data_IF_131613393192
#
_entry.id   IF_131613393192
#
_cell.length_a   1.000
_cell.length_b   1.000
_cell.length_c   1.000
_cell.angle_alpha   90.00
_cell.angle_beta   90.00
_cell.angle_gamma   90.00
#
_symmetry.space_group_name_H-M   'P 1'
#
loop_
_entity.id
_entity.type
_entity.pdbx_description
1 polymer ?
#
# COMPACT_ATOMS: atom_id res chain seq x y z
N UNK A 1 -0.63 3.54 6.01
CA UNK A 1 -0.43 4.95 6.49
C UNK A 1 0.64 4.29 7.67
N UNK A 2 0.59 3.60 8.57
CA UNK A 2 1.55 3.52 9.86
C UNK A 2 3.10 3.69 9.20
N UNK A 3 3.01 2.42 8.52
CA UNK A 3 4.60 2.23 7.95
C UNK A 3 5.19 3.29 6.85
N UNK A 4 4.36 3.92 6.32
CA UNK A 4 5.17 5.35 5.76
C UNK A 4 5.34 6.46 6.77
N UNK A 5 4.75 6.33 7.91
CA UNK A 5 5.46 6.96 9.63
C UNK A 5 6.69 6.34 10.25
N UNK A 6 6.46 5.29 10.32
CA UNK A 6 7.50 4.34 10.99
C UNK A 6 8.88 4.79 10.19
N UNK A 7 8.74 4.35 8.73
CA UNK A 7 9.73 4.52 7.79
C UNK A 7 10.42 5.87 7.34
N UNK A 8 9.20 6.29 7.47
CA UNK A 8 9.82 8.08 6.79
C UNK A 8 10.25 8.01 5.65
N UNK A 9 9.59 7.52 4.49
CA UNK A 9 10.62 7.02 2.89
C UNK A 9 10.95 8.35 2.48
N UNK A 10 12.12 8.36 1.69
CA UNK A 10 12.78 9.81 1.15
C UNK A 10 12.92 9.42 0.02
N UNK A 11 12.74 8.29 -0.97
CA UNK A 11 12.93 8.06 -2.07
C UNK A 11 11.54 6.97 -2.68
N UNK A 12 11.73 6.85 -4.01
CA UNK A 12 10.81 6.06 -4.53
C UNK A 12 11.31 4.42 -4.18
N UNK A 13 12.71 4.15 -4.61
CA UNK A 13 13.31 3.12 -4.06
C UNK A 13 13.00 2.64 -2.57
N UNK A 14 12.72 3.41 -1.26
CA UNK A 14 11.97 2.98 -0.58
C UNK A 14 10.71 2.48 -0.29
N UNK A 15 9.82 3.51 -1.15
CA UNK A 15 8.44 2.93 -1.57
C UNK A 15 8.37 1.55 -2.05
N UNK A 16 9.11 1.43 -2.92
CA UNK A 16 9.40 -0.15 -3.03
C UNK A 16 9.52 -1.08 -2.40
N UNK A 17 10.84 -0.55 -1.08
CA UNK A 17 10.58 -1.69 -0.11
C UNK A 17 9.79 -1.61 0.72
N UNK A 18 8.86 -0.47 1.10
CA UNK A 18 7.20 -0.72 1.77
C UNK A 18 6.23 -1.68 0.99
N UNK A 19 6.66 -1.70 0.01
CA UNK A 19 5.09 -2.32 -0.55
C UNK A 19 6.03 -3.95 -0.75
N UNK A 20 6.92 -4.12 -0.47
CA UNK A 20 7.80 -5.34 -0.35
C UNK A 20 7.36 -5.84 0.98
N UNK A 21 7.40 -4.94 2.08
CA UNK A 21 7.08 -5.45 3.36
C UNK A 21 5.62 -5.29 4.05
N UNK A 22 4.85 -4.55 2.89
CA UNK A 22 3.24 -5.23 3.10
C UNK A 22 2.78 -6.09 2.73
N UNK A 23 3.60 -6.66 1.62
CA UNK A 23 2.97 -8.06 0.91
C UNK A 23 3.41 -8.96 1.48
N UNK A 24 4.36 -9.16 2.20
CA UNK A 24 4.71 -10.74 2.64
C UNK A 24 4.39 -10.83 4.08
N UNK A 25 4.39 -12.36 4.24
CA UNK A 25 4.31 -12.53 5.03
C UNK A 25 5.31 -12.54 6.56
N UNK A 26 4.92 -12.58 7.73
CA UNK A 26 6.27 -12.07 8.86
C UNK A 26 7.80 -11.31 8.00
N UNK A 27 7.41 -10.62 7.68
CA UNK A 27 8.36 -9.55 6.58
C UNK A 27 8.23 -8.10 7.34
N UNK A 28 7.31 -7.50 7.90
CA UNK A 28 7.20 -6.37 8.58
C UNK A 28 6.89 -6.54 10.27
N UNK A 29 5.75 -7.08 10.89
CA UNK A 29 5.24 -6.89 11.92
C UNK A 29 5.94 -8.04 12.88
N UNK A 30 6.44 -7.37 13.71
CA UNK A 30 7.63 -8.46 14.37
C UNK A 30 8.92 -8.90 13.89
N UNK A 31 9.09 -8.22 12.50
CA UNK A 31 10.58 -8.44 12.25
C UNK A 31 11.18 -7.33 11.55
N UNK A 32 10.55 -6.51 10.33
CA UNK A 32 11.64 -5.27 9.85
C UNK A 32 11.07 -4.34 10.62
N UNK A 33 10.09 -4.30 11.45
CA UNK A 33 9.24 -3.24 11.84
C UNK A 33 10.03 -3.32 13.31
N UNK A 34 10.68 -4.51 14.35
CA UNK A 34 11.39 -4.42 15.25
C UNK A 34 12.59 -3.86 15.33
N UNK A 35 13.21 -4.31 13.68
CA UNK A 35 14.40 -4.13 13.87
C UNK A 35 14.80 -2.29 13.35
N UNK A 36 14.05 -2.40 12.85
CA UNK A 36 13.96 -0.30 12.66
C UNK A 36 14.08 0.51 14.48
N UNK A 37 13.09 -0.10 14.87
CA UNK A 37 12.39 0.33 16.30
C UNK A 37 13.51 0.39 17.49
N UNK A 38 14.49 -0.54 17.31
CA UNK A 38 15.51 -0.61 17.96
C UNK A 38 17.08 -0.56 17.00
N UNK A 39 16.89 0.31 16.01
CA UNK A 39 17.53 0.99 15.47
C UNK A 39 18.98 0.04 15.06
N UNK A 40 18.60 -1.22 14.71
CA UNK A 40 19.46 -2.69 14.43
C UNK A 40 19.25 -2.48 12.46
N UNK A 41 18.19 -1.68 12.08
CA UNK A 41 18.36 -1.81 10.45
C UNK A 41 17.51 -0.58 10.23
N UNK A 42 17.10 0.09 8.94
CA UNK A 42 16.85 0.93 8.40
C UNK A 42 15.68 0.66 7.20
N UNK A 43 15.25 1.31 6.86
CA UNK A 43 14.12 1.12 5.35
C UNK A 43 15.36 0.31 4.18
N UNK A 44 16.68 1.17 4.30
CA UNK A 44 17.54 0.72 3.05
C UNK A 44 18.02 -0.19 3.39
N UNK A 45 18.07 -0.99 4.80
CA UNK A 45 18.92 -2.23 4.83
C UNK A 45 18.29 -3.12 5.75
N UNK A 46 17.09 -2.78 5.73
CA UNK A 46 16.02 -4.21 6.09
C UNK A 46 15.38 -4.88 5.00
N UNK A 47 15.32 -6.49 5.07
CA UNK A 47 14.65 -7.23 4.59
C UNK A 47 13.42 -6.90 3.64
N UNK A 48 13.02 -6.51 2.71
CA UNK A 48 11.77 -6.26 2.36
C UNK A 48 11.14 -6.95 1.13
N UNK A 49 12.05 -7.55 0.44
CA UNK A 49 12.05 -8.05 -1.08
C UNK A 49 12.97 -9.46 -1.34
N UNK A 50 12.51 -10.38 -1.77
CA UNK A 50 13.75 -11.64 -1.95
C UNK A 50 14.73 -11.31 -2.62
N UNK A 51 14.60 -10.69 -3.85
CA UNK A 51 15.78 -9.97 -4.04
C UNK A 51 16.98 -9.42 -3.47
N UNK A 52 16.33 -8.89 -2.16
CA UNK A 52 17.18 -7.95 -1.16
C UNK A 52 18.19 -9.34 -0.51
N UNK A 53 17.99 -10.35 -0.62
CA UNK A 53 18.66 -11.22 0.24
C UNK A 53 19.65 -11.96 -0.61
N UNK A 54 19.08 -12.29 -2.09
CA UNK A 54 20.06 -12.54 -2.57
C UNK A 54 21.51 -11.51 -2.75
N UNK A 55 20.80 -10.65 -3.19
CA UNK A 55 22.21 -9.38 -3.80
C UNK A 55 22.91 -8.83 -2.22
N UNK A 56 22.17 -8.95 -1.07
CA UNK A 56 22.80 -8.87 0.36
C UNK A 56 24.14 -9.88 0.23
N UNK A 57 23.54 -11.06 0.11
CA UNK A 57 24.49 -12.25 0.18
C UNK A 57 25.45 -12.19 -0.27
N UNK A 58 25.22 -12.01 -1.81
CA UNK A 58 26.24 -12.22 -3.33
C UNK A 58 27.47 -10.76 -2.63
N UNK A 59 26.84 -9.46 -2.35
CA UNK A 59 27.80 -8.84 -1.81
C UNK A 59 28.43 -9.22 -0.62
N UNK A 60 28.47 -10.09 0.21
CA UNK A 60 29.51 -10.51 1.19
C UNK A 60 29.95 -11.41 0.90
N UNK A 61 29.92 -12.21 -0.61
CA UNK A 61 31.05 -12.91 -0.75
C UNK A 61 30.85 -14.36 -1.15
N UNK A 62 29.24 -14.16 -0.53
CA UNK A 62 28.98 -15.88 -1.06
C UNK A 62 28.58 -16.03 -2.45
N UNK A 63 28.73 -17.39 -2.68
CA UNK A 63 28.45 -18.03 -4.10
C UNK A 63 27.17 -17.69 -4.49
N UNK A 64 27.09 -17.45 -5.68
CA UNK A 64 25.34 -16.55 -6.35
C UNK A 64 24.68 -17.74 -5.95
N UNK A 65 24.85 -19.14 -7.05
CA UNK A 65 23.78 -20.17 -6.61
C UNK A 65 23.45 -20.46 -5.31
N UNK A 66 24.42 -20.51 -4.10
CA UNK A 66 24.12 -20.49 -3.57
C UNK A 66 23.03 -19.67 -2.48
N UNK A 67 23.48 -18.11 -3.04
CA UNK A 67 22.73 -17.30 -2.58
C UNK A 67 21.12 -17.05 -2.91
N UNK A 68 21.17 -17.39 -3.84
CA UNK A 68 19.76 -17.77 -4.77
C UNK A 68 19.22 -18.88 -3.82
N UNK A 69 19.88 -19.78 -3.71
CA UNK A 69 19.00 -21.13 -3.13
C UNK A 69 18.85 -20.94 -1.41
N UNK A 70 19.46 -20.08 -0.76
CA UNK A 70 19.01 -19.20 0.63
C UNK A 70 17.89 -18.56 0.26
N UNK A 71 17.33 -17.56 -0.78
CA UNK A 71 16.70 -16.80 -1.27
C UNK A 71 15.37 -17.51 -1.27
N UNK A 72 15.41 -18.53 -2.46
CA UNK A 72 14.36 -19.24 -2.24
C UNK A 72 13.75 -19.76 -0.97
N UNK A 73 14.51 -20.38 -0.26
CA UNK A 73 13.85 -21.42 0.90
C UNK A 73 13.71 -20.16 1.98
N UNK A 74 13.84 -18.99 1.80
CA UNK A 74 13.11 -17.73 2.48
C UNK A 74 12.30 -17.56 2.36
N UNK A 75 12.47 -17.50 1.10
CA UNK A 75 10.94 -16.66 0.49
C UNK A 75 9.54 -17.53 0.46
N UNK A 76 10.18 -18.86 0.86
CA UNK A 76 8.87 -19.50 0.87
C UNK A 76 8.49 -20.65 2.02
N UNK A 77 9.26 -19.61 2.79
CA UNK A 77 9.05 -19.87 4.43
C UNK A 77 9.53 -21.19 5.18
N UNK A 78 10.39 -21.94 4.41
CA UNK A 78 11.19 -23.09 4.80
C UNK A 78 12.20 -22.87 6.09
N UNK A 79 12.93 -21.15 6.13
CA UNK A 79 14.08 -20.30 6.56
C UNK A 79 15.22 -21.00 6.34
N UNK A 80 16.19 -21.50 7.66
CA UNK A 80 17.71 -21.62 6.94
C UNK A 80 18.06 -23.00 7.31
N UNK A 81 18.73 -23.57 6.84
CA UNK A 81 19.51 -24.59 7.29
C UNK A 81 21.24 -24.12 8.33
N UNK A 82 21.24 -25.20 8.75
CA UNK A 82 22.06 -24.96 9.75
C UNK A 82 23.86 -24.60 9.37
N UNK A 83 23.77 -25.24 8.05
CA UNK A 83 25.22 -25.19 7.35
C UNK A 83 24.81 -23.75 6.41
N UNK A 84 23.89 -23.19 6.29
CA UNK A 84 24.00 -21.88 5.56
C UNK A 84 24.42 -20.78 7.01
N UNK A 85 23.81 -20.57 7.91
CA UNK A 85 24.07 -20.01 9.11
C UNK A 85 25.26 -19.84 9.61
N UNK A 86 26.19 -21.02 9.27
CA UNK A 86 27.43 -21.25 9.44
C UNK A 86 27.99 -20.40 8.81
N UNK A 87 27.77 -20.31 7.38
CA UNK A 87 28.82 -19.62 6.21
C UNK A 87 28.45 -18.63 5.76
N UNK A 88 26.64 -18.01 6.32
CA UNK A 88 26.43 -16.44 6.48
C UNK A 88 27.52 -15.97 7.26
N UNK A 89 27.79 -16.39 8.70
CA UNK A 89 27.87 -15.91 9.66
C UNK A 89 30.04 -15.48 9.41
N UNK A 90 30.58 -16.74 8.38
CA UNK A 90 32.04 -16.61 8.23
C UNK A 90 32.26 -15.44 7.25
N UNK A 91 31.05 -15.23 6.53
CA UNK A 91 30.92 -14.36 5.59
C UNK A 91 30.46 -12.58 6.48
N UNK A 92 30.24 -12.30 7.26
CA UNK A 92 30.18 -10.90 8.51
C UNK A 92 28.98 -10.90 8.11
N UNK A 93 27.48 -11.62 7.56
CA UNK A 93 26.39 -11.67 7.84
C UNK A 93 26.07 -11.37 9.73
N UNK A 94 25.49 -9.90 9.75
CA UNK A 94 24.91 -9.94 11.11
C UNK A 94 23.85 -11.30 11.33
N UNK A 95 23.70 -10.90 13.01
CA UNK A 95 23.09 -12.01 13.48
C UNK A 95 21.44 -11.46 13.34
N UNK A 96 21.44 -10.40 13.14
CA UNK A 96 19.80 -9.67 13.50
C UNK A 96 19.11 -9.92 12.08
N UNK A 97 20.10 -10.04 11.06
CA UNK A 97 19.73 -10.36 9.27
C UNK A 97 19.39 -11.98 9.29
N UNK A 98 20.10 -12.68 9.91
CA UNK A 98 19.79 -14.09 10.10
C UNK A 98 18.49 -14.47 10.85
N UNK A 99 18.07 -13.66 12.03
CA UNK A 99 17.06 -13.45 12.81
C UNK A 99 16.09 -13.00 11.95
N UNK A 100 16.04 -12.32 10.93
CA UNK A 100 14.77 -11.73 10.17
C UNK A 100 14.60 -13.03 9.00
N UNK A 101 15.53 -13.49 8.72
CA UNK A 101 15.77 -14.39 7.38
C UNK A 101 14.65 -15.74 7.92
N UNK A 102 15.00 -15.92 8.93
CA UNK A 102 14.26 -17.08 10.03
C UNK A 102 12.80 -17.17 9.98
N UNK A 103 12.45 -15.75 10.32
CA UNK A 103 11.00 -15.59 10.19
C UNK A 103 10.29 -14.96 9.65
N UNK A 104 10.73 -14.98 8.20
CA UNK A 104 10.16 -14.67 6.88
C UNK A 104 9.24 -16.11 6.72
N UNK A 105 8.16 -15.96 6.35
CA UNK A 105 6.94 -17.35 5.85
C UNK A 105 6.57 -16.97 4.12
N UNK A 106 6.51 -15.77 3.61
CA UNK A 106 6.52 -15.52 1.96
C UNK A 106 6.86 -13.76 1.58
N UNK A 107 7.65 -14.01 0.87
CA UNK A 107 8.05 -13.21 0.35
C UNK A 107 7.74 -12.40 -1.43
N UNK A 108 7.44 -11.41 -1.75
CA UNK A 108 7.34 -11.00 -2.58
C UNK A 108 8.40 -10.46 -3.83
N UNK A 109 8.31 -10.70 -5.07
CA UNK A 109 9.89 -10.00 -5.50
C UNK A 109 9.98 -8.66 -5.69
N UNK A 110 10.54 -8.29 -5.81
CA UNK A 110 10.88 -7.20 -6.15
C UNK A 110 10.31 -5.98 -7.60
N UNK A 111 10.30 -6.26 -8.21
CA UNK A 111 9.90 -6.13 -9.73
C UNK A 111 8.48 -6.21 -9.31
N UNK A 112 7.63 -7.08 -9.00
CA UNK A 112 6.35 -6.98 -8.47
C UNK A 112 6.14 -6.29 -7.89
N UNK A 113 6.59 -5.53 -7.12
CA UNK A 113 6.61 -4.28 -5.58
C UNK A 113 6.78 -3.18 -6.58
N UNK A 114 7.99 -2.53 -7.11
CA UNK A 114 8.18 -1.74 -8.16
C UNK A 114 6.97 -1.66 -9.27
N UNK A 115 6.33 -2.36 -9.77
CA UNK A 115 5.28 -2.47 -10.69
C UNK A 115 4.44 -2.40 -10.43
N UNK A 116 3.79 -2.52 -9.03
CA UNK A 116 2.80 -1.82 -8.19
C UNK A 116 2.56 -0.32 -7.75
N UNK A 117 3.89 -0.05 -6.93
CA UNK A 117 4.41 1.25 -6.35
C UNK A 117 4.30 2.58 -7.82
N UNK A 118 5.02 1.94 -8.93
CA UNK A 118 4.66 2.85 -10.07
C UNK A 118 3.16 3.08 -10.94
N UNK A 119 2.38 2.18 -10.90
CA UNK A 119 1.05 2.60 -10.78
C UNK A 119 0.43 3.38 -9.61
N UNK A 120 0.62 2.87 -8.38
CA UNK A 120 0.07 3.99 -7.03
C UNK A 120 0.95 5.28 -7.37
N UNK A 121 1.82 5.51 -8.23
CA UNK A 121 2.50 6.92 -8.43
C UNK A 121 2.20 7.56 -9.68
N UNK A 122 1.53 7.04 -10.65
CA UNK A 122 0.84 7.47 -11.62
C UNK A 122 -0.15 8.15 -11.25
N UNK A 123 -1.33 7.17 -10.37
CA UNK A 123 -2.49 7.33 -9.63
C UNK A 123 -2.93 8.78 -8.91
N UNK A 124 -0.90 8.93 -8.11
CA UNK A 124 -1.33 9.84 -6.98
C UNK A 124 -1.21 11.46 -7.76
N UNK A 125 -0.26 10.89 -9.12
CA UNK A 125 -0.34 12.05 -10.05
C UNK A 125 -1.33 12.78 -10.53
N UNK A 126 -2.33 11.90 -10.73
CA UNK A 126 -3.53 12.33 -11.78
C UNK A 126 -4.19 13.24 -10.64
N UNK A 127 -4.31 12.14 -9.34
CA UNK A 127 -5.06 12.55 -8.22
C UNK A 127 -4.77 14.52 -7.84
N UNK A 128 -3.22 14.32 -8.12
CA UNK A 128 -2.63 16.13 -7.68
C UNK A 128 -2.87 17.22 -8.90
N UNK A 129 -2.39 16.77 -9.96
CA UNK A 129 -2.28 17.71 -11.33
C UNK A 129 -3.70 17.48 -12.32
N UNK A 130 -4.72 16.25 -11.97
CA UNK A 130 -5.75 16.34 -12.70
C UNK A 130 -6.98 15.43 -11.59
N UNK A 131 -7.52 16.44 -10.15
CA UNK A 131 -8.01 15.84 -9.53
C UNK A 131 -9.43 15.69 -9.45
N UNK A 132 -9.92 16.78 -10.57
CA UNK A 132 -11.47 16.07 -11.02
C UNK A 132 -11.49 14.76 -11.92
N UNK A 133 -10.69 14.09 -13.00
CA UNK A 133 -10.33 13.52 -14.06
C UNK A 133 -9.99 12.23 -12.87
N UNK A 134 -9.49 12.32 -11.75
CA UNK A 134 -9.06 11.10 -11.03
C UNK A 134 -10.67 10.95 -10.38
N UNK A 135 -11.01 12.03 -9.24
CA UNK A 135 -12.41 11.38 -8.82
C UNK A 135 -13.34 11.15 -9.93
N UNK A 136 -13.74 11.39 -11.20
CA UNK A 136 -14.61 10.91 -12.36
C UNK A 136 -13.97 9.46 -12.57
N UNK A 137 -12.87 9.36 -12.28
CA UNK A 137 -12.19 7.56 -12.84
C UNK A 137 -12.87 6.44 -11.60
N UNK A 138 -12.21 7.28 -10.23
CA UNK A 138 -12.56 6.50 -9.20
C UNK A 138 -13.77 6.24 -8.70
N UNK A 139 -15.34 7.14 -8.93
CA UNK A 139 -16.45 6.78 -8.94
C UNK A 139 -17.01 6.27 -9.70
N UNK A 140 -16.49 6.61 -10.93
CA UNK A 140 -17.34 5.64 -12.11
C UNK A 140 -16.82 3.83 -12.36
N UNK A 141 -15.38 3.77 -12.02
CA UNK A 141 -14.78 2.19 -11.81
C UNK A 141 -15.02 1.82 -10.74
N UNK A 142 -14.24 2.40 -9.30
CA UNK A 142 -14.05 1.92 -8.14
C UNK A 142 -15.17 2.04 -7.31
N UNK A 143 -15.82 2.74 -6.88
CA UNK A 143 -16.65 3.10 -5.82
C UNK A 143 -17.75 1.59 -6.25
N UNK A 144 -17.53 1.37 -5.10
CA UNK A 144 -18.93 0.09 -4.76
C UNK A 144 -20.22 0.29 -4.57
N UNK A 145 -20.51 1.47 -3.58
CA UNK A 145 -21.52 1.81 -3.19
C UNK A 145 -21.54 3.11 -3.10
N UNK A 146 -21.57 4.16 -4.21
CA UNK A 146 -21.68 5.32 -4.56
C UNK A 146 -22.93 5.56 -4.74
N UNK A 147 -23.63 6.46 -3.63
CA UNK A 147 -25.08 6.65 -3.40
C UNK A 147 -25.06 8.66 -3.90
N UNK A 148 -26.19 8.83 -4.86
CA UNK A 148 -26.10 10.32 -4.81
C UNK A 148 -26.98 11.09 -4.07
N UNK A 149 -28.09 10.22 -3.23
CA UNK A 149 -28.51 10.59 -2.17
C UNK A 149 -27.54 11.08 -0.88
N UNK A 150 -26.86 10.08 -0.52
CA UNK A 150 -25.46 10.50 0.34
C UNK A 150 -24.27 11.33 0.16
N UNK A 151 -24.32 11.30 -1.50
CA UNK A 151 -22.81 12.06 -1.64
C UNK A 151 -23.02 13.36 -2.65
N UNK A 152 -23.66 13.60 -3.10
CA UNK A 152 -23.72 14.37 -4.37
C UNK A 152 -24.80 15.64 -3.66
N UNK A 153 -25.39 15.56 -2.06
CA UNK A 153 -26.06 16.94 -1.88
C UNK A 153 -25.86 18.07 -0.87
N UNK A 154 -24.51 18.35 -1.16
CA UNK A 154 -23.50 19.08 -0.68
C UNK A 154 -22.60 18.48 0.37
N UNK A 155 -21.40 19.12 1.12
CA UNK A 155 -20.95 18.62 2.33
C UNK A 155 -21.52 18.27 3.70
N UNK A 156 -22.12 19.58 3.86
CA UNK A 156 -22.85 19.10 5.22
C UNK A 156 -23.51 18.07 5.40
N UNK A 157 -24.74 17.85 4.07
CA UNK A 157 -25.54 16.44 4.64
C UNK A 157 -24.54 14.95 4.40
N UNK A 158 -23.86 15.01 3.70
CA UNK A 158 -22.64 13.99 3.75
C UNK A 158 -21.97 13.53 5.10
N UNK A 159 -21.57 14.92 5.45
CA UNK A 159 -21.08 14.81 7.11
C UNK A 159 -22.29 14.08 8.02
N UNK A 160 -23.33 14.51 8.05
CA UNK A 160 -24.10 14.11 8.60
C UNK A 160 -24.68 12.53 8.89
N UNK A 161 -24.62 12.10 7.25
CA UNK A 161 -24.62 10.49 7.12
C UNK A 161 -23.40 9.96 7.51
N UNK A 162 -22.59 10.47 7.31
CA UNK A 162 -20.90 10.01 7.66
C UNK A 162 -20.88 9.99 9.46
N UNK A 163 -21.55 10.72 10.38
CA UNK A 163 -21.66 10.73 11.84
C UNK A 163 -22.44 9.29 12.06
N UNK A 164 -23.81 9.58 11.04
CA UNK A 164 -24.45 8.01 11.55
C UNK A 164 -24.57 7.24 11.55
N UNK A 165 -23.58 6.72 10.38
CA UNK A 165 -22.39 5.64 10.05
C UNK A 165 -22.01 5.69 11.26
N UNK A 166 -21.28 6.35 11.75
CA UNK A 166 -19.92 6.21 12.94
C UNK A 166 -20.55 5.86 14.20
N UNK A 167 -22.01 6.46 14.17
CA UNK A 167 -22.68 5.68 15.56
C UNK A 167 -22.64 4.49 15.50
N UNK A 168 -23.38 4.26 14.25
CA UNK A 168 -23.68 2.38 14.40
C UNK A 168 -22.66 1.43 14.13
N UNK A 169 -21.02 1.96 14.36
CA UNK A 169 -20.30 1.41 14.24
C UNK A 169 -20.16 0.01 14.15
N UNK A 170 -19.97 -1.59 14.82
CA UNK A 170 -19.68 -2.45 14.04
C UNK A 170 -21.22 -3.23 13.86
N UNK A 171 -22.29 -2.56 13.87
CA UNK A 171 -23.46 -3.12 13.24
C UNK A 171 -24.19 -2.72 12.04
N UNK A 172 -22.78 -1.84 11.43
CA UNK A 172 -22.71 -1.59 9.75
C UNK A 172 -22.75 -2.64 8.78
N UNK A 173 -23.82 -2.79 8.39
CA UNK A 173 -23.94 -4.07 6.70
C UNK A 173 -23.02 -3.87 5.92
N UNK A 174 -22.14 -5.02 5.30
CA UNK A 174 -21.49 -4.68 4.37
C UNK A 174 -21.65 -3.81 3.08
N UNK A 175 -22.69 -3.23 2.78
CA UNK A 175 -23.24 -2.48 2.13
C UNK A 175 -22.66 -0.81 2.70
N UNK A 176 -23.08 -0.89 3.64
CA UNK A 176 -22.94 0.59 4.43
C UNK A 176 -21.67 1.05 4.68
N UNK A 177 -20.57 0.33 5.40
CA UNK A 177 -19.03 -0.06 5.17
C UNK A 177 -18.64 0.25 3.98
N UNK A 178 -19.04 -0.98 2.71
CA UNK A 178 -18.54 0.14 1.08
C UNK A 178 -18.83 1.30 1.12
N UNK A 179 -19.92 1.90 1.45
CA UNK A 179 -20.44 3.09 1.17
C UNK A 179 -20.02 4.59 2.06
N UNK A 180 -19.20 3.40 3.31
CA UNK A 180 -18.27 4.75 4.25
C UNK A 180 -16.73 5.06 3.30
N UNK A 181 -16.77 3.96 2.68
CA UNK A 181 -15.09 3.93 2.12
C UNK A 181 -15.75 5.42 0.92
N UNK A 182 -16.50 4.95 0.26
CA UNK A 182 -16.73 6.14 -0.60
C UNK A 182 -17.05 7.11 -0.33
N UNK A 183 -17.99 7.23 0.78
CA UNK A 183 -18.18 9.01 1.23
C UNK A 183 -17.08 9.54 1.92
N UNK A 184 -15.62 9.01 2.46
CA UNK A 184 -14.26 9.42 2.48
C UNK A 184 -13.54 10.05 1.35
N UNK A 185 -13.84 9.30 0.25
CA UNK A 185 -12.81 9.91 -0.69
C UNK A 185 -14.24 11.19 -1.23
N UNK A 186 -15.30 11.26 -1.16
CA UNK A 186 -16.61 12.01 -1.37
C UNK A 186 -15.97 13.20 -0.53
N UNK A 187 -15.46 13.47 0.89
CA UNK A 187 -15.32 14.38 1.79
C UNK A 187 -13.73 14.71 1.49
N UNK A 188 -12.68 14.30 0.97
CA UNK A 188 -11.92 14.86 0.77
C UNK A 188 -11.98 15.59 -0.39
N UNK A 189 -13.05 15.19 -1.71
CA UNK A 189 -13.15 15.97 -2.80
C UNK A 189 -13.81 17.52 -2.36
N UNK A 190 -14.82 17.08 -1.48
CA UNK A 190 -15.37 18.57 -1.22
C UNK A 190 -14.51 18.99 -0.42
N UNK A 191 -13.89 18.72 0.67
CA UNK A 191 -12.56 20.17 1.03
C UNK A 191 -11.40 20.23 0.51
N UNK A 192 -11.29 20.00 -0.87
CA UNK A 192 -10.42 20.45 -1.92
C UNK A 192 -10.76 21.28 -2.56
N UNK A 193 -12.34 21.37 -2.54
CA UNK A 193 -13.11 22.71 -3.35
C UNK A 193 -13.72 21.99 -4.28
N UNK A 194 -13.92 20.89 -4.80
CA UNK A 194 -14.30 20.21 -5.79
C UNK A 194 -16.26 19.53 -5.53
N UNK A 195 -16.97 19.65 -6.48
CA UNK A 195 -18.45 19.30 -6.18
C UNK A 195 -19.17 18.73 -7.15
N UNK A 196 -20.16 18.15 -7.04
CA UNK A 196 -21.28 17.85 -8.11
C UNK A 196 -22.27 18.57 -8.54
N UNK A 197 -22.44 18.58 -9.53
CA UNK A 197 -23.85 19.12 -10.43
C UNK A 197 -25.11 18.18 -10.26
N UNK A 198 -26.45 19.19 -9.70
CA UNK A 198 -27.20 18.25 -10.59
C UNK A 198 -27.34 17.47 -10.95
N UNK A 199 -28.54 15.98 -11.11
CA UNK A 199 -28.37 15.12 -11.96
C UNK A 199 -29.27 15.78 -13.13
N UNK A 200 -29.09 15.86 -14.60
CA UNK A 200 -29.42 16.08 -15.78
C UNK A 200 -29.36 15.42 -16.31
N UNK A 201 -30.26 14.67 -16.53
CA UNK A 201 -30.98 13.39 -17.47
C UNK A 201 -30.10 13.46 -19.16
N UNK A 202 -30.41 14.73 -19.59
CA UNK A 202 -29.92 15.03 -20.94
C UNK A 202 -28.33 15.39 -21.11
N UNK A 203 -27.54 15.37 -19.85
CA UNK A 203 -26.45 15.69 -20.10
C UNK A 203 -25.42 14.63 -19.27
N UNK A 204 -25.96 13.95 -18.16
CA UNK A 204 -25.33 12.96 -17.53
C UNK A 204 -25.05 11.51 -18.46
N UNK A 205 -24.04 10.67 -17.99
CA UNK A 205 -23.65 9.55 -18.96
C UNK A 205 -24.15 8.22 -17.63
N UNK A 206 -24.84 7.46 -18.70
CA UNK A 206 -25.62 6.22 -17.82
C UNK A 206 -24.39 5.65 -17.37
N UNK A 207 -22.58 5.40 -17.24
CA UNK A 207 -22.07 4.78 -16.96
C UNK A 207 -20.73 5.32 -16.21
N UNK A 208 -20.79 6.66 -16.38
CA UNK A 208 -19.63 7.91 -16.19
C UNK A 208 -19.90 8.82 -15.99
N UNK A 209 -19.05 9.19 -14.74
CA UNK A 209 -18.65 10.71 -14.34
C UNK A 209 -18.07 11.36 -15.23
N UNK A 210 -19.10 12.64 -15.49
CA UNK A 210 -18.68 13.64 -16.81
C UNK A 210 -17.94 14.75 -15.62
N UNK A 211 -16.92 15.27 -16.71
CA UNK A 211 -16.69 16.86 -16.07
C UNK A 211 -17.19 18.23 -16.99
N UNK A 212 -18.31 18.23 -16.11
CA UNK A 212 -18.99 19.58 -16.87
C UNK A 212 -18.67 20.81 -16.17
N UNK A 213 -18.03 22.50 -16.75
CA UNK A 213 -17.58 23.62 -15.86
C UNK A 213 -16.86 23.23 -14.47
N UNK A 214 -16.09 22.53 -14.48
CA UNK A 214 -15.23 22.66 -13.91
C UNK A 214 -16.05 21.19 -12.16
N UNK A 215 -17.36 20.65 -12.24
CA UNK A 215 -17.84 19.91 -10.84
C UNK A 215 -18.29 18.35 -12.13
N UNK A 216 -18.31 17.60 -10.83
CA UNK A 216 -18.86 16.43 -11.46
C UNK A 216 -20.09 15.88 -11.71
N UNK A 217 -20.89 15.24 -12.64
CA UNK A 217 -22.28 14.60 -13.13
C UNK A 217 -22.02 13.46 -13.36
#
# INVERSE_FOLDING_TARGET
IQMLVDTKPQSFSDLVRISGLSHGTDVWLGNAQTLIEEGKATISTAICTRDDIMTYLIGKGLDSEQSFTIMESVRKGKGLKPEWEEEMLAHDVPDWYIWSCKKIKYMFPKAHAAAYVMMAFRIAWYKIFYPLAYYAAYFSIRASAFSYELMCQGQEKLLHYMDEYRKKGDALSKKEQDSMKDMKIVQEMYARGYDFLPLDLYQADARRFKIIDGKLM
#
